data_IF_490416120384
#
_entry.id   IF_490416120384
#
_cell.length_a   1.000
_cell.length_b   1.000
_cell.length_c   1.000
_cell.angle_alpha   90.00
_cell.angle_beta   90.00
_cell.angle_gamma   90.00
#
_symmetry.space_group_name_H-M   'P 1'
#
loop_
_entity.id
_entity.type
_entity.pdbx_description
1 polymer ?
#
# COMPACT_ATOMS: atom_id res chain seq x y z
N UNK A 1 -1.78 -10.73 11.61
CA UNK A 1 -2.62 -11.38 9.96
C UNK A 1 -1.87 -12.78 9.90
N UNK A 2 -0.79 -13.23 9.87
CA UNK A 2 -0.02 -14.29 9.74
C UNK A 2 -0.55 -15.59 10.23
N UNK A 3 -1.07 -15.41 11.90
CA UNK A 3 -1.64 -16.18 12.70
C UNK A 3 -3.36 -16.67 12.43
N UNK A 4 -3.90 -15.73 11.60
CA UNK A 4 -5.17 -15.90 10.91
C UNK A 4 -5.38 -16.72 9.89
N UNK A 5 -4.65 -16.69 8.50
CA UNK A 5 -4.43 -16.90 7.13
C UNK A 5 -4.47 -18.62 6.99
N UNK A 6 -5.65 -18.74 6.83
CA UNK A 6 -5.69 -20.37 6.44
C UNK A 6 -6.81 -20.86 7.50
N UNK A 7 -7.05 -20.58 8.95
CA UNK A 7 -7.46 -20.97 9.59
C UNK A 7 -9.03 -20.38 9.33
N UNK A 8 -9.95 -21.37 9.18
CA UNK A 8 -11.75 -21.00 8.68
C UNK A 8 -11.98 -20.98 10.12
N UNK A 9 -11.70 -20.73 11.25
CA UNK A 9 -12.81 -20.65 12.43
C UNK A 9 -12.10 -19.08 12.86
N UNK A 10 -11.58 -18.54 12.29
CA UNK A 10 -10.82 -17.23 12.62
C UNK A 10 -10.97 -15.96 12.30
N UNK A 11 -11.46 -15.24 12.89
CA UNK A 11 -11.49 -13.48 12.06
C UNK A 11 -10.93 -12.81 13.06
N UNK A 12 -10.73 -11.42 12.16
CA UNK A 12 -9.45 -10.82 12.82
C UNK A 12 -10.86 -9.42 12.64
N UNK A 13 -11.14 -8.72 13.77
CA UNK A 13 -11.05 -7.58 13.86
C UNK A 13 -10.32 -6.24 13.90
N UNK A 14 -10.12 -5.51 14.08
CA UNK A 14 -9.61 -4.07 13.73
C UNK A 14 -10.11 -2.90 14.77
N UNK A 15 -8.72 -2.30 15.87
CA UNK A 15 -8.88 -1.33 16.54
C UNK A 15 -8.42 -0.55 16.27
N UNK A 16 -8.23 0.98 15.83
CA UNK A 16 -7.73 1.85 14.77
C UNK A 16 -7.16 2.63 15.93
N UNK A 17 -5.90 2.08 16.55
CA UNK A 17 -4.83 2.88 17.72
C UNK A 17 -3.66 3.07 17.08
N UNK A 18 -3.51 3.00 15.89
CA UNK A 18 -2.29 3.44 15.14
C UNK A 18 -2.52 5.23 14.78
N UNK A 19 -1.00 5.72 13.85
CA UNK A 19 -1.06 6.81 13.76
C UNK A 19 -1.51 6.63 12.30
N UNK A 20 -1.11 5.93 11.27
CA UNK A 20 -1.65 5.31 10.25
C UNK A 20 -3.15 5.03 10.08
N UNK A 21 -3.36 3.97 10.48
CA UNK A 21 -4.66 3.25 10.23
C UNK A 21 -5.13 3.11 8.97
N UNK A 22 -4.22 3.05 8.00
CA UNK A 22 -4.45 3.00 6.66
C UNK A 22 -5.58 2.06 6.20
N UNK A 23 -5.33 0.86 6.96
CA UNK A 23 -6.06 -0.26 6.73
C UNK A 23 -8.02 -0.27 6.53
N UNK A 24 -7.99 0.56 7.94
CA UNK A 24 -9.32 1.12 7.86
C UNK A 24 -9.80 1.82 6.69
N UNK A 25 -9.05 2.88 5.97
CA UNK A 25 -9.72 3.70 5.66
C UNK A 25 -9.88 2.68 3.70
N UNK A 26 -9.69 1.99 3.65
CA UNK A 26 -10.24 0.98 2.33
C UNK A 26 -11.97 1.16 2.71
N UNK A 27 -12.27 0.58 4.31
CA UNK A 27 -13.44 0.19 4.19
C UNK A 27 -14.12 1.72 4.65
N UNK A 28 -14.14 2.38 5.52
CA UNK A 28 -14.60 3.17 5.92
C UNK A 28 -13.59 4.12 6.72
N UNK A 29 -14.78 4.86 8.11
CA UNK A 29 -13.94 5.74 8.74
C UNK A 29 -13.26 5.05 10.20
N UNK A 30 -12.23 5.81 10.99
CA UNK A 30 -11.99 5.20 12.86
C UNK A 30 -13.23 4.98 13.30
N UNK A 31 -13.83 5.89 13.21
CA UNK A 31 -15.14 6.08 14.45
C UNK A 31 -15.82 4.39 14.05
N UNK A 32 -16.28 4.27 12.96
CA UNK A 32 -16.97 3.11 12.54
C UNK A 32 -16.54 1.98 12.86
N UNK A 33 -14.93 1.87 13.21
CA UNK A 33 -14.08 0.61 13.85
C UNK A 33 -13.84 0.86 15.48
N UNK A 34 -14.55 1.73 15.99
CA UNK A 34 -14.51 1.99 17.60
C UNK A 34 -15.72 1.27 17.81
N UNK A 35 -16.70 0.93 16.97
CA UNK A 35 -17.66 0.10 17.94
C UNK A 35 -17.48 -1.32 17.33
N UNK A 36 -16.95 -1.86 18.71
CA UNK A 36 -16.17 -3.20 19.27
C UNK A 36 -17.83 -4.09 19.06
N UNK A 37 -18.86 -3.42 19.20
CA UNK A 37 -20.21 -4.78 19.44
C UNK A 37 -20.36 -4.43 18.02
N UNK A 38 -20.48 -3.77 17.07
CA UNK A 38 -20.58 -3.95 15.86
C UNK A 38 -19.70 -4.46 15.23
N UNK A 39 -18.54 -4.89 15.36
CA UNK A 39 -17.94 -5.55 14.78
C UNK A 39 -17.85 -7.31 14.98
N UNK A 40 -17.82 -7.45 16.33
CA UNK A 40 -18.51 -9.07 17.17
C UNK A 40 -19.70 -9.29 16.56
N UNK A 41 -20.28 -8.75 16.36
CA UNK A 41 -21.34 -9.06 15.75
C UNK A 41 -21.95 -9.35 14.25
N UNK A 42 -20.62 -8.57 13.29
CA UNK A 42 -20.57 -8.83 12.44
C UNK A 42 -20.55 -10.66 11.62
N UNK A 43 -20.71 -11.10 10.51
CA UNK A 43 -20.97 -11.97 9.71
C UNK A 43 -18.99 -11.50 9.04
N UNK A 44 -18.36 -12.66 9.16
CA UNK A 44 -17.04 -12.47 8.85
C UNK A 44 -16.96 -12.21 7.36
N UNK A 45 -16.14 -11.42 6.77
CA UNK A 45 -15.72 -10.83 5.61
C UNK A 45 -14.54 -11.90 4.94
N UNK A 46 -14.72 -12.24 3.63
CA UNK A 46 -12.98 -12.99 2.91
C UNK A 46 -12.34 -11.81 2.46
N UNK A 47 -11.42 -11.64 2.85
CA UNK A 47 -10.43 -10.92 2.22
C UNK A 47 -9.05 -11.54 1.59
N UNK A 48 -8.64 -11.17 0.86
CA UNK A 48 -7.47 -11.52 0.06
C UNK A 48 -6.08 -10.90 0.76
N UNK A 49 -5.31 -11.84 0.74
CA UNK A 49 -3.96 -11.20 1.34
C UNK A 49 -2.66 -11.77 0.54
N UNK A 50 -1.82 -10.59 0.97
CA UNK A 50 -0.70 -10.25 0.23
C UNK A 50 0.16 -11.33 0.96
N UNK A 51 0.41 -12.70 0.10
CA UNK A 51 2.01 -13.64 0.58
C UNK A 51 3.31 -13.22 -0.03
N UNK A 52 4.04 -13.09 1.30
CA UNK A 52 5.47 -13.07 0.87
C UNK A 52 6.37 -13.72 1.42
N UNK A 53 7.65 -14.02 1.17
CA UNK A 53 8.58 -14.90 1.79
C UNK A 53 8.26 -14.31 3.27
N UNK A 54 8.00 -13.53 3.63
CA UNK A 54 8.85 -12.75 4.85
C UNK A 54 7.36 -12.87 5.76
N UNK A 55 6.01 -13.17 5.12
CA UNK A 55 4.74 -13.18 5.73
C UNK A 55 3.55 -12.96 5.23
N UNK A 56 2.16 -12.46 5.64
CA UNK A 56 1.42 -12.30 5.05
C UNK A 56 0.66 -10.82 5.42
N UNK A 57 0.69 -9.79 4.48
CA UNK A 57 0.09 -8.39 4.58
C UNK A 57 -1.28 -7.94 3.76
N UNK A 58 -2.06 -7.62 4.28
CA UNK A 58 -3.76 -6.92 3.70
C UNK A 58 -3.86 -6.16 2.79
N UNK A 59 -2.49 -5.08 3.37
CA UNK A 59 -3.08 -3.74 2.47
C UNK A 59 -1.85 -3.45 1.61
N UNK A 60 -0.66 -3.66 1.63
CA UNK A 60 0.60 -3.12 0.45
C UNK A 60 1.92 -3.83 1.13
N UNK A 61 2.52 -4.16 -0.05
CA UNK A 61 3.71 -4.64 -0.07
C UNK A 61 4.75 -3.45 -0.83
N UNK A 62 5.18 -2.69 -0.83
CA UNK A 62 6.17 -1.49 -1.57
C UNK A 62 7.75 -1.21 -0.88
N UNK A 63 8.42 -0.81 -2.02
CA UNK A 63 9.90 -0.38 -1.93
C UNK A 63 10.19 0.90 -2.81
N UNK A 64 11.32 1.40 -2.50
CA UNK A 64 11.58 2.24 -2.60
C UNK A 64 11.22 4.14 -1.61
N UNK A 65 10.98 4.79 -2.55
CA UNK A 65 10.45 5.93 -1.74
C UNK A 65 9.71 5.90 -0.16
N UNK A 66 8.63 4.82 -0.49
CA UNK A 66 7.84 5.15 0.12
C UNK A 66 8.27 3.93 1.33
N UNK A 67 8.95 2.64 1.10
CA UNK A 67 9.53 2.16 2.51
C UNK A 67 10.99 3.31 2.71
N UNK A 68 11.19 3.97 2.38
CA UNK A 68 12.60 5.19 3.23
C UNK A 68 11.36 5.60 4.07
N UNK A 69 10.39 6.24 3.48
CA UNK A 69 9.71 7.00 4.80
C UNK A 69 8.89 6.47 5.67
N UNK A 70 8.80 5.30 5.46
CA UNK A 70 8.30 4.39 6.72
C UNK A 70 9.51 3.85 7.68
N UNK A 71 10.82 4.19 6.76
CA UNK A 71 11.75 3.77 7.62
C UNK A 71 12.75 4.63 8.53
N UNK A 72 12.32 6.14 8.22
CA UNK A 72 12.45 7.15 8.37
C UNK A 72 11.61 7.46 9.81
N UNK A 73 10.62 7.21 10.13
CA UNK A 73 10.05 8.01 10.74
C UNK A 73 10.02 7.98 12.32
N UNK A 74 11.04 6.50 12.84
CA UNK A 74 11.52 6.30 13.85
C UNK A 74 12.46 6.68 14.71
N UNK A 75 13.59 7.25 13.36
CA UNK A 75 14.15 7.99 13.56
C UNK A 75 13.79 9.99 13.78
N UNK A 76 13.05 10.11 13.19
CA UNK A 76 12.56 11.63 13.28
C UNK A 76 11.58 11.71 14.37
N UNK A 77 11.14 10.79 14.81
CA UNK A 77 10.12 10.80 16.24
C UNK A 77 11.35 10.81 17.68
N UNK A 78 12.46 10.13 17.18
CA UNK A 78 13.38 10.14 18.52
C UNK A 78 13.65 12.05 18.73
N UNK A 79 13.65 12.85 17.54
CA UNK A 79 13.92 14.11 17.69
C UNK A 79 13.40 14.97 18.53
N UNK A 80 13.63 15.67 19.53
CA UNK A 80 12.44 16.69 20.26
C UNK A 80 11.60 17.46 19.49
N UNK A 81 10.09 17.47 19.88
CA UNK A 81 9.23 18.10 19.21
C UNK A 81 8.79 17.91 17.58
N UNK A 82 9.27 16.79 17.12
CA UNK A 82 9.03 16.14 16.57
C UNK A 82 8.36 14.59 16.38
N UNK A 83 6.69 14.93 16.77
CA UNK A 83 6.05 14.37 16.84
C UNK A 83 5.19 13.88 15.86
N UNK A 84 4.41 12.77 15.73
CA UNK A 84 3.05 12.93 14.71
C UNK A 84 3.61 13.21 13.10
N UNK A 85 2.76 14.37 12.60
CA UNK A 85 3.27 14.28 11.04
C UNK A 85 4.07 15.11 11.08
N UNK A 86 4.78 15.91 11.92
CA UNK A 86 5.88 16.53 11.82
C UNK A 86 7.14 15.40 11.28
N UNK A 87 6.94 14.47 11.88
CA UNK A 87 7.78 13.31 11.73
C UNK A 87 8.33 12.70 11.00
N UNK A 88 6.28 12.34 10.10
CA UNK A 88 6.36 11.85 8.88
C UNK A 88 6.66 12.76 7.49
N UNK A 89 6.18 14.17 7.79
CA UNK A 89 6.76 14.86 6.54
C UNK A 89 8.55 15.00 6.51
N UNK A 90 9.07 15.41 7.52
CA UNK A 90 10.27 15.44 7.52
C UNK A 90 11.05 13.84 6.69
N UNK A 91 10.33 12.87 7.37
CA UNK A 91 10.95 11.27 6.60
C UNK A 91 10.69 11.68 4.80
N UNK A 92 9.41 11.98 4.34
CA UNK A 92 9.17 12.36 3.10
C UNK A 92 9.94 13.17 2.69
N UNK A 93 10.25 14.72 3.32
CA UNK A 93 11.55 15.30 2.54
C UNK A 93 12.90 14.99 2.63
N UNK A 94 13.00 14.15 3.44
CA UNK A 94 14.34 13.42 3.21
C UNK A 94 14.64 12.10 2.46
N UNK A 95 13.23 11.27 2.29
CA UNK A 95 13.55 10.45 1.11
C UNK A 95 13.41 10.82 -0.43
N UNK A 96 12.54 12.13 -0.19
CA UNK A 96 12.37 13.55 -1.89
C UNK A 96 13.52 13.48 -1.78
N UNK A 97 14.82 13.89 -0.85
CA UNK A 97 15.84 14.43 -0.80
C UNK A 97 16.81 12.75 -1.62
N UNK A 98 16.88 11.69 -0.91
CA UNK A 98 17.50 10.93 -1.11
C UNK A 98 17.63 10.59 -3.10
N UNK A 99 19.05 10.01 -2.98
CA UNK A 99 18.98 9.74 -4.78
C UNK A 99 18.48 8.15 -5.01
N UNK A 100 17.11 7.78 -4.24
CA UNK A 100 16.39 6.35 -4.70
C UNK A 100 16.45 5.79 -6.10
N UNK A 101 17.31 4.87 -6.17
CA UNK A 101 16.84 4.14 -7.78
C UNK A 101 17.77 2.99 -7.61
N UNK A 102 16.97 1.97 -8.54
CA UNK A 102 17.37 1.02 -8.23
C UNK A 102 17.41 -0.11 -9.52
N UNK A 103 18.15 -0.71 -10.15
CA UNK A 103 17.81 -1.45 -11.27
C UNK A 103 17.02 -2.64 -10.80
N UNK A 104 16.00 -2.43 -11.72
CA UNK A 104 14.70 -3.94 -11.26
C UNK A 104 14.65 -3.92 -12.37
N UNK A 105 14.64 -5.81 -12.62
CA UNK A 105 14.20 -6.66 -13.29
C UNK A 105 12.62 -7.54 -12.64
N UNK A 106 11.08 -6.77 -12.85
CA UNK A 106 10.23 -7.26 -12.70
C UNK A 106 9.55 -8.63 -13.60
N UNK A 107 9.24 -9.19 -13.22
CA UNK A 107 8.63 -11.07 -13.67
C UNK A 107 7.15 -10.72 -13.14
N UNK A 108 5.64 -10.47 -14.08
CA UNK A 108 4.55 -10.99 -13.49
C UNK A 108 3.30 -11.27 -14.93
N UNK A 109 3.41 -12.76 -14.66
CA UNK A 109 2.12 -13.24 -15.53
C UNK A 109 3.36 -13.64 -16.93
N UNK A 110 2.78 -13.32 -17.77
CA UNK A 110 3.45 -13.00 -19.62
C UNK A 110 4.39 -11.49 -19.57
N UNK A 111 4.75 -11.01 -18.42
CA UNK A 111 5.31 -9.27 -18.39
C UNK A 111 6.59 -9.49 -18.09
N UNK A 112 7.74 -9.12 -18.74
CA UNK A 112 9.24 -8.71 -18.07
C UNK A 112 9.30 -7.29 -18.29
N UNK A 113 9.23 -6.44 -17.30
CA UNK A 113 10.31 -5.72 -17.19
C UNK A 113 11.52 -5.13 -16.40
N UNK A 114 12.11 -4.80 -17.38
CA UNK A 114 13.84 -3.93 -16.72
C UNK A 114 14.02 -2.60 -16.96
N UNK A 115 14.01 -2.26 -15.95
CA UNK A 115 14.40 -0.53 -15.86
C UNK A 115 14.98 -0.14 -14.49
N UNK A 116 15.09 1.44 -14.56
CA UNK A 116 15.29 1.65 -13.09
C UNK A 116 13.87 2.50 -13.05
N UNK A 117 13.94 2.20 -11.17
CA UNK A 117 12.48 2.48 -10.47
C UNK A 117 13.18 2.97 -8.76
N UNK A 118 12.54 4.01 -9.15
CA UNK A 118 12.76 5.12 -7.64
C UNK A 118 11.50 4.67 -6.64
N UNK A 119 9.98 4.10 -6.95
CA UNK A 119 9.06 3.90 -5.89
C UNK A 119 8.74 2.23 -6.93
N UNK A 120 8.48 1.44 -6.19
CA UNK A 120 7.40 0.11 -6.47
C UNK A 120 5.94 0.00 -5.25
N UNK A 121 5.25 -0.05 -5.52
CA UNK A 121 3.93 -0.44 -4.73
C UNK A 121 3.55 -1.69 -5.36
N UNK A 122 2.83 -2.42 -4.67
CA UNK A 122 2.25 -4.13 -4.65
C UNK A 122 1.03 -4.01 -3.80
N UNK A 123 -0.18 -3.53 -4.30
CA UNK A 123 -1.65 -2.87 -3.22
C UNK A 123 -2.43 -3.87 -4.19
N UNK A 124 -3.07 -4.56 -2.08
CA UNK A 124 -4.39 -5.06 -1.94
C UNK A 124 -5.19 -4.19 -1.59
N UNK A 125 -4.79 -3.58 -1.01
CA UNK A 125 -5.61 -1.84 -0.66
C UNK A 125 -5.82 -1.03 -0.97
N UNK A 126 -6.20 0.33 -1.07
CA UNK A 126 -5.91 1.75 -1.66
C UNK A 126 -5.61 2.56 -1.15
N UNK A 127 -5.42 2.48 -0.06
CA UNK A 127 -4.62 3.62 0.67
C UNK A 127 -3.16 3.25 1.43
N UNK A 128 -2.51 3.74 1.65
CA UNK A 128 -1.19 3.39 2.89
C UNK A 128 -0.90 4.64 3.17
N UNK A 129 0.81 4.53 4.10
CA UNK A 129 1.40 5.66 4.50
C UNK A 129 0.47 6.90 4.90
N UNK A 130 -0.54 7.03 5.73
CA UNK A 130 -1.17 7.87 6.40
C UNK A 130 -2.08 8.79 5.29
N UNK A 131 -2.51 7.81 4.19
CA UNK A 131 -3.92 8.43 3.34
C UNK A 131 -3.04 8.73 2.11
N UNK A 132 -2.06 8.11 1.50
CA UNK A 132 -1.77 8.28 -0.14
C UNK A 132 -2.80 7.09 -0.97
N UNK A 133 -3.50 7.76 -1.65
CA UNK A 133 -4.06 6.41 -2.76
C UNK A 133 -3.28 5.91 -3.74
N UNK A 134 -2.45 4.87 -2.91
CA UNK A 134 -2.10 4.13 -4.45
C UNK A 134 -2.60 3.43 -5.40
N UNK A 135 -3.60 2.84 -5.00
CA UNK A 135 -4.19 1.98 -6.19
C UNK A 135 -5.67 2.32 -5.79
N UNK A 136 -6.44 3.49 -6.24
CA UNK A 136 -7.74 3.82 -5.88
C UNK A 136 -8.86 2.71 -6.45
N UNK A 137 -8.80 2.18 -7.44
CA UNK A 137 -9.57 0.97 -7.71
C UNK A 137 -9.53 -0.72 -6.98
N UNK A 138 -8.36 -0.48 -6.16
CA UNK A 138 -7.61 -1.59 -5.92
C UNK A 138 -9.12 -2.36 -5.09
N UNK A 139 -9.16 -3.81 -4.53
CA UNK A 139 -10.60 -4.75 -3.99
C UNK A 139 -9.35 -5.45 -3.34
N UNK A 140 -9.69 -5.91 -2.09
CA UNK A 140 -9.29 -6.49 -1.17
C UNK A 140 -10.40 -8.29 -1.45
N UNK A 141 -10.73 -8.54 -2.65
CA UNK A 141 -11.66 -9.76 -3.02
C UNK A 141 -11.54 -9.62 -4.42
N UNK A 142 -10.66 -9.25 -5.40
CA UNK A 142 -11.01 -9.59 -6.42
C UNK A 142 -9.92 -10.48 -6.97
N UNK A 143 -8.93 -11.17 -6.00
CA UNK A 143 -7.84 -12.28 -6.19
C UNK A 143 -6.14 -11.37 -7.25
N UNK A 144 -6.33 -9.65 -6.88
CA UNK A 144 -5.33 -9.15 -8.14
C UNK A 144 -4.64 -8.22 -7.43
N UNK A 145 -3.43 -8.16 -7.38
CA UNK A 145 -2.38 -7.35 -7.18
C UNK A 145 -2.31 -6.00 -7.60
N UNK A 146 -2.87 -4.57 -7.50
CA UNK A 146 -2.43 -3.69 -8.26
C UNK A 146 -1.34 -3.11 -8.44
N UNK A 147 -0.05 -2.74 -9.42
CA UNK A 147 1.39 -2.89 -9.33
C UNK A 147 0.81 -1.49 -9.67
N UNK A 148 2.08 -0.59 -8.88
CA UNK A 148 2.20 0.83 -9.39
C UNK A 148 4.02 0.93 -9.31
N UNK A 149 4.42 1.26 -10.42
CA UNK A 149 5.98 1.33 -10.47
C UNK A 149 6.13 3.12 -11.27
N UNK A 150 6.89 3.59 -10.47
CA UNK A 150 7.60 4.98 -10.38
C UNK A 150 8.69 4.85 -10.93
N UNK A 151 9.06 5.30 -12.39
CA UNK A 151 10.82 5.53 -12.76
C UNK A 151 10.85 7.26 -11.96
N UNK A 152 12.64 7.31 -12.43
CA UNK A 152 13.28 8.58 -11.26
C UNK A 152 12.06 9.66 -11.91
N UNK A 153 11.84 10.55 -11.32
CA UNK A 153 10.94 12.00 -11.46
C UNK A 153 12.07 12.88 -11.29
N UNK A 154 12.28 14.13 -12.34
CA UNK A 154 12.43 15.21 -11.94
C UNK A 154 12.27 16.03 -10.43
N UNK A 155 13.24 16.44 -9.98
CA UNK A 155 12.67 16.65 -8.08
C UNK A 155 11.88 18.01 -8.29
N UNK A 156 12.10 19.10 -9.68
CA UNK A 156 10.80 19.76 -9.14
C UNK A 156 9.91 19.57 -9.74
N UNK A 157 9.64 18.38 -10.70
CA UNK A 157 8.38 17.97 -10.83
C UNK A 157 7.72 17.16 -9.83
N UNK A 158 8.59 16.47 -8.48
CA UNK A 158 8.13 15.68 -7.68
C UNK A 158 6.89 16.02 -6.37
N UNK A 159 6.79 17.31 -6.07
CA UNK A 159 6.25 17.81 -4.93
C UNK A 159 4.58 17.70 -5.81
N UNK A 160 4.50 17.97 -7.14
CA UNK A 160 3.06 18.27 -7.83
C UNK A 160 3.00 16.88 -8.54
N UNK A 161 4.05 15.61 -8.53
CA UNK A 161 3.22 14.69 -8.52
C UNK A 161 2.66 14.20 -7.45
N UNK A 162 3.65 14.11 -6.16
CA UNK A 162 2.99 13.72 -4.88
C UNK A 162 1.69 13.90 -4.84
N UNK A 163 1.64 15.19 -4.72
CA UNK A 163 -0.25 15.77 -4.83
C UNK A 163 -1.25 15.05 -5.39
N UNK A 164 -1.23 15.03 -6.68
CA UNK A 164 -1.50 14.24 -7.24
C UNK A 164 -1.95 12.93 -6.93
N UNK A 165 -0.82 12.44 -6.58
CA UNK A 165 -0.50 10.59 -6.44
C UNK A 165 -1.35 10.66 -4.63
N UNK A 166 -1.24 11.58 -3.97
CA UNK A 166 -1.63 11.27 -2.76
C UNK A 166 -3.38 10.71 -2.85
N UNK A 167 -4.05 11.65 -3.86
CA UNK A 167 -5.58 11.64 -4.50
C UNK A 167 -5.88 10.76 -5.06
N UNK A 168 -4.83 10.05 -5.79
CA UNK A 168 -5.54 9.18 -6.57
C UNK A 168 -5.46 9.43 -7.69
N UNK A 169 -5.12 10.70 -8.67
CA UNK A 169 -5.18 10.80 -9.60
C UNK A 169 -4.45 11.00 -10.82
N UNK A 170 -3.37 10.06 -10.33
CA UNK A 170 -2.41 9.26 -11.52
C UNK A 170 -3.11 7.69 -11.98
N UNK A 171 -4.66 7.31 -11.99
CA UNK A 171 -5.30 6.66 -12.48
C UNK A 171 -6.62 6.83 -12.59
N UNK A 172 -6.66 7.24 -13.75
CA UNK A 172 -8.45 7.30 -14.34
C UNK A 172 -9.39 6.38 -14.02
N UNK A 173 -10.70 6.26 -14.18
CA UNK A 173 -12.21 5.50 -14.20
C UNK A 173 -11.35 4.38 -14.68
N UNK A 174 -10.78 3.99 -15.49
CA UNK A 174 -10.36 2.89 -16.80
C UNK A 174 -8.96 2.54 -16.15
N UNK A 175 -8.64 2.66 -15.17
CA UNK A 175 -7.16 2.21 -14.46
C UNK A 175 -5.83 2.34 -15.88
N UNK A 176 -6.62 3.20 -16.95
CA UNK A 176 -5.18 3.89 -17.32
C UNK A 176 -4.47 5.08 -16.98
N UNK A 177 -2.98 5.05 -16.77
CA UNK A 177 -2.18 6.17 -16.20
C UNK A 177 -2.43 7.41 -16.94
N UNK A 178 -3.13 8.62 -16.29
CA UNK A 178 -3.37 10.04 -16.73
C UNK A 178 -1.69 10.20 -17.56
N UNK A 179 -1.88 11.43 -18.72
CA UNK A 179 -1.09 11.75 -19.35
C UNK A 179 0.16 12.56 -18.28
N UNK A 180 -0.28 13.34 -16.85
CA UNK A 180 0.79 14.05 -16.04
C UNK A 180 1.65 12.93 -16.07
N UNK A 181 1.18 11.45 -15.19
CA UNK A 181 2.35 10.47 -14.86
C UNK A 181 2.58 9.24 -16.15
N UNK A 182 2.24 9.31 -16.86
CA UNK A 182 2.30 8.26 -18.18
C UNK A 182 4.27 8.53 -18.32
N UNK A 183 4.85 9.05 -18.62
CA UNK A 183 6.00 9.54 -18.78
C UNK A 183 6.55 8.58 -17.52
N UNK A 184 6.53 8.55 -16.35
CA UNK A 184 6.94 8.08 -15.13
C UNK A 184 6.52 6.73 -15.04
N UNK A 185 5.17 6.68 -14.66
CA UNK A 185 4.43 5.64 -14.28
C UNK A 185 4.29 4.37 -15.06
N UNK A 186 3.94 3.19 -15.02
CA UNK A 186 3.85 1.88 -15.33
C UNK A 186 2.55 1.60 -14.40
N UNK A 187 1.45 1.03 -14.71
CA UNK A 187 0.34 -0.03 -13.32
C UNK A 187 0.09 -0.82 -14.58
N UNK A 188 -0.75 -1.88 -14.26
CA UNK A 188 -1.14 -3.13 -14.22
C UNK A 188 -1.26 -3.93 -12.72
N UNK A 189 -2.34 -4.79 -13.19
CA UNK A 189 -2.77 -6.06 -12.10
C UNK A 189 -2.88 -7.46 -12.41
N UNK A 190 -1.68 -8.00 -11.35
CA UNK A 190 -1.59 -9.25 -11.50
C UNK A 190 -1.65 -10.44 -10.35
N UNK A 191 -1.78 -11.65 -10.58
CA UNK A 191 -1.76 -12.66 -9.58
C UNK A 191 -0.64 -12.68 -8.39
N UNK A 192 0.55 -12.43 -9.36
CA UNK A 192 1.87 -12.86 -8.55
C UNK A 192 2.48 -11.91 -9.49
N UNK A 193 4.22 -11.80 -8.68
CA UNK A 193 5.18 -10.64 -9.11
C UNK A 193 6.34 -10.91 -8.16
N UNK A 194 7.66 -11.11 -9.25
CA UNK A 194 8.74 -11.58 -8.85
C UNK A 194 9.39 -10.06 -9.33
N UNK A 195 10.10 -9.95 -8.29
CA UNK A 195 11.09 -7.99 -8.36
C UNK A 195 12.66 -8.79 -7.97
N UNK A 196 13.50 -8.64 -8.80
CA UNK A 196 15.52 -9.11 -8.86
C UNK A 196 15.85 -7.98 -8.55
N UNK A 197 16.75 -6.93 -7.86
CA UNK A 197 17.93 -6.19 -7.66
C UNK A 197 18.81 -6.57 -8.45
N UNK A 198 18.96 -5.47 -9.72
CA UNK A 198 20.38 -5.42 -10.40
C UNK A 198 21.27 -4.82 -10.25
N UNK A 199 21.35 -3.89 -9.45
CA UNK A 199 22.44 -3.20 -9.17
C UNK A 199 23.07 -3.80 -7.73
N UNK A 200 22.77 -4.79 -6.84
CA UNK A 200 23.33 -5.56 -6.01
C UNK A 200 22.87 -4.81 -4.65
N UNK A 201 22.60 -3.71 -4.23
CA UNK A 201 22.03 -2.68 -3.14
C UNK A 201 21.30 -3.20 -2.90
N UNK A 202 20.72 -3.99 -1.67
CA UNK A 202 18.83 -4.19 -1.27
C UNK A 202 18.10 -2.71 -1.02
N UNK A 203 17.15 -3.23 -1.40
CA UNK A 203 16.08 -2.52 -1.20
C UNK A 203 15.12 -2.56 0.06
N UNK A 204 15.24 -1.20 0.53
CA UNK A 204 14.35 -1.08 1.72
C UNK A 204 12.74 -1.65 1.38
N UNK A 205 12.53 -2.49 1.78
CA UNK A 205 10.74 -3.04 1.63
C UNK A 205 9.99 -2.87 2.70
N UNK A 206 8.55 -2.74 2.87
CA UNK A 206 7.65 -2.24 3.26
C UNK A 206 6.31 -3.48 3.13
N UNK A 207 6.32 -4.30 4.13
CA UNK A 207 4.87 -5.29 4.11
C UNK A 207 3.82 -4.76 5.15
N UNK A 208 2.85 -3.96 5.09
CA UNK A 208 2.49 -2.88 5.75
C UNK A 208 2.93 -2.45 7.45
N UNK A 209 3.77 -1.42 6.92
CA UNK A 209 4.79 -0.85 7.91
C UNK A 209 5.78 -1.74 8.16
N UNK A 210 5.90 -3.17 8.07
CA UNK A 210 6.93 -3.72 9.05
C UNK A 210 8.05 -3.52 7.71
N UNK A 211 9.83 -2.99 7.74
CA UNK A 211 10.38 -3.04 7.00
C UNK A 211 11.45 -3.77 7.20
N UNK A 212 11.94 -4.10 5.95
CA UNK A 212 13.27 -5.07 5.84
C UNK A 212 14.10 -5.02 4.65
N UNK A 213 15.58 -5.33 4.75
CA UNK A 213 16.40 -4.50 3.33
C UNK A 213 15.94 -5.94 2.28
N UNK A 214 15.76 -6.08 1.53
CA UNK A 214 15.51 -7.67 0.33
C UNK A 214 16.27 -7.00 -1.04
N UNK A 215 16.90 -8.12 -1.31
CA UNK A 215 17.58 -8.28 -2.99
C UNK A 215 16.23 -8.72 -3.74
N UNK A 216 15.69 -9.35 -3.36
CA UNK A 216 14.15 -10.19 -4.16
C UNK A 216 12.88 -9.88 -3.81
N UNK A 217 12.25 -9.49 -4.42
CA UNK A 217 10.74 -9.75 -3.68
C UNK A 217 9.69 -10.08 -4.71
N UNK A 218 8.93 -11.03 -4.02
CA UNK A 218 8.06 -12.28 -4.13
C UNK A 218 6.85 -11.87 -3.46
N UNK A 219 5.81 -11.56 -4.34
CA UNK A 219 4.38 -11.36 -3.86
C UNK A 219 3.16 -12.20 -4.50
N UNK A 220 2.43 -13.13 -4.10
CA UNK A 220 1.21 -13.19 -4.49
C UNK A 220 -0.18 -13.24 -4.02
N UNK A 221 -0.82 -13.26 -4.36
CA UNK A 221 -2.30 -13.09 -3.93
C UNK A 221 -2.83 -14.01 -3.47
N UNK A 222 -3.03 -14.38 -2.13
CA UNK A 222 -4.16 -15.09 -1.71
C UNK A 222 -5.50 -15.08 -1.27
N UNK A 223 -6.56 -15.70 -2.34
CA UNK A 223 -7.69 -14.67 -2.79
C UNK A 223 -8.48 -15.81 -1.55
N UNK A 224 -9.40 -15.12 -0.63
CA UNK A 224 -10.43 -15.03 0.16
C UNK A 224 -9.84 -15.73 1.30
N UNK A 225 -8.17 -15.28 1.42
CA UNK A 225 -7.72 -15.76 2.92
C UNK A 225 -7.37 -15.71 3.96
N UNK A 226 -8.39 -14.44 4.05
CA UNK A 226 -8.36 -14.19 6.08
C UNK A 226 -9.99 -14.10 5.60
N UNK A 227 -10.28 -13.63 7.17
CA UNK A 227 -11.86 -13.42 7.73
C UNK A 227 -10.93 -12.06 8.29
N UNK A 228 -12.20 -11.43 7.82
CA UNK A 228 -12.18 -9.80 8.55
C UNK A 228 -13.21 -9.17 9.21
N UNK A 229 -13.60 -9.00 10.55
CA UNK A 229 -14.79 -8.26 11.42
C UNK A 229 -14.59 -7.16 10.91
N UNK A 230 -16.11 -7.10 9.70
CA UNK A 230 -16.13 -5.37 9.00
C UNK A 230 -17.45 -5.15 9.96
N UNK A 231 -18.09 -3.66 11.07
CA UNK A 231 -19.36 -3.08 10.87
C UNK A 231 -20.13 -3.88 9.72
N UNK A 232 -21.34 -4.18 9.74
CA UNK A 232 -22.49 -4.71 9.07
C UNK A 232 -22.25 -3.71 7.59
N UNK A 233 -22.72 -2.55 7.66
CA UNK A 233 -22.85 -1.39 6.63
C UNK A 233 -21.67 -0.80 6.10
N UNK A 234 -20.74 -1.15 6.54
CA UNK A 234 -19.13 -1.31 5.71
C UNK A 234 -19.33 -2.76 4.69
N UNK A 235 -19.33 -3.42 5.10
CA UNK A 235 -19.14 -4.76 4.82
C UNK A 235 -20.23 -4.89 3.13
N UNK A 236 -21.11 -4.11 3.34
CA UNK A 236 -22.08 -4.04 2.23
C UNK A 236 -21.39 -3.04 1.45
N UNK A 237 -20.47 -1.86 2.00
CA UNK A 237 -19.87 -1.27 1.02
C UNK A 237 -18.49 -1.78 0.20
N UNK A 238 -17.53 -2.78 0.96
CA UNK A 238 -16.75 -3.32 0.65
C UNK A 238 -16.50 -4.09 -1.06
N UNK A 239 -18.15 -4.84 -1.15
CA UNK A 239 -18.26 -4.97 -2.28
C UNK A 239 -18.33 -4.08 -3.63
N UNK A 240 -19.01 -2.97 -2.99
CA UNK A 240 -18.60 -2.15 -4.46
C UNK A 240 -17.61 -1.13 -4.36
N UNK A 241 -17.22 -1.04 -5.71
CA UNK A 241 -16.30 0.03 -6.60
C UNK A 241 -16.47 0.82 -5.51
N UNK A 242 -14.54 1.56 -4.88
CA UNK A 242 -14.38 2.33 -4.17
C UNK A 242 -15.13 3.92 -4.07
N UNK A 243 -15.83 4.50 -3.14
CA UNK A 243 -16.72 5.40 -3.28
C UNK A 243 -14.75 6.37 -2.38
N UNK A 244 -14.57 7.19 -3.94
CA UNK A 244 -13.95 8.58 -3.51
C UNK A 244 -14.46 9.42 -2.16
N UNK A 245 -14.44 8.56 -0.84
CA UNK A 245 -14.81 9.83 0.01
C UNK A 245 -14.36 10.99 0.09
N UNK A 246 -14.87 12.10 -0.42
CA UNK A 246 -14.26 13.49 0.11
C UNK A 246 -13.33 13.54 1.37
N UNK A 247 -12.43 13.94 1.05
CA UNK A 247 -11.72 14.11 2.46
C UNK A 247 -12.66 15.35 2.63
N UNK A 248 -13.52 15.45 3.53
CA UNK A 248 -13.99 16.90 3.89
C UNK A 248 -13.80 17.07 5.25
N UNK A 249 -12.50 17.95 5.59
CA UNK A 249 -12.15 19.10 6.93
C UNK A 249 -11.54 18.12 8.13
#
# INVERSE_FOLDING_TARGET
MQGAVGHPNAAIGCVPCGSGNDYVRNFGTQAQFLDLDAQLAAQPFAADVIRTPQGCGIDIYAAGIDAQVANGIPKWRRVPFCGGTTAYTLSILEAVCSTFRHRLRITADDRQLEDTYMMLAVCNGQQYGGGYCAAPHASMTDGLLDVVLLRPVPRLKLPGLLGSYKKGEHLSEGDTVTEKFAPYMTFFRTGSIDIEVLDGNPLITTLDGECSPQLRMHAEIAHSAARILLPPELAANANKTPVLQAMGE
#
